data_IF_270471176742
#
_entry.id   IF_270471176742
#
_cell.length_a   1.000
_cell.length_b   1.000
_cell.length_c   1.000
_cell.angle_alpha   90.00
_cell.angle_beta   90.00
_cell.angle_gamma   90.00
#
_symmetry.space_group_name_H-M   'P 1'
#
loop_
_entity.id
_entity.type
_entity.pdbx_description
1 polymer ?
#
# COMPACT_ATOMS: atom_id res chain seq x y z
N UNK A 1 9.60 16.32 24.59
CA UNK A 1 9.54 14.88 24.07
C UNK A 1 10.41 14.52 23.00
N UNK A 2 11.74 14.38 22.74
CA UNK A 2 12.38 14.01 21.61
C UNK A 2 11.77 13.05 20.89
N UNK A 3 11.81 13.24 19.69
CA UNK A 3 11.36 12.05 18.86
C UNK A 3 12.05 11.63 18.29
N UNK A 4 12.81 10.70 18.64
CA UNK A 4 13.93 9.40 18.07
C UNK A 4 13.51 9.31 16.66
N UNK A 5 14.50 8.68 16.30
CA UNK A 5 15.12 8.89 14.51
C UNK A 5 13.65 7.84 13.96
N UNK A 6 12.50 8.44 13.81
CA UNK A 6 11.54 7.50 13.53
C UNK A 6 11.87 7.10 11.65
N UNK A 7 12.24 5.91 11.48
CA UNK A 7 12.71 5.69 10.89
C UNK A 7 11.52 5.88 9.67
N UNK A 8 11.83 6.68 8.04
CA UNK A 8 11.46 7.19 7.43
C UNK A 8 10.73 5.59 6.41
N UNK A 9 9.44 6.43 6.08
CA UNK A 9 9.26 4.79 5.66
C UNK A 9 9.62 4.24 4.54
N UNK A 10 10.12 2.90 3.80
CA UNK A 10 10.80 2.44 2.96
C UNK A 10 9.31 1.96 2.18
N UNK A 11 10.16 2.58 0.58
CA UNK A 11 9.22 2.17 -0.22
C UNK A 11 9.56 0.73 -0.91
N UNK A 12 10.78 0.40 -1.13
CA UNK A 12 11.25 -1.05 -1.40
C UNK A 12 10.01 -2.61 -0.46
N UNK A 13 10.70 -2.28 0.92
CA UNK A 13 9.89 -2.53 1.73
C UNK A 13 8.34 -2.80 1.63
N UNK A 14 7.73 -1.60 1.27
CA UNK A 14 6.25 -1.75 0.98
C UNK A 14 5.72 -2.24 -0.30
N UNK A 15 6.91 -2.55 -1.25
CA UNK A 15 6.60 -3.08 -2.52
C UNK A 15 6.26 -4.69 -2.34
N UNK A 16 7.44 -5.26 -1.42
CA UNK A 16 7.73 -6.42 -0.71
C UNK A 16 6.11 -6.75 -0.58
N UNK A 17 5.58 -5.93 0.75
CA UNK A 17 4.39 -6.05 1.14
C UNK A 17 3.27 -6.31 0.70
N UNK A 18 2.80 -5.39 -0.32
CA UNK A 18 2.67 -5.34 -1.26
C UNK A 18 2.31 -6.51 -2.17
N UNK A 19 3.05 -6.76 -2.74
CA UNK A 19 3.43 -7.89 -3.43
C UNK A 19 3.09 -9.54 -2.70
N UNK A 20 2.94 -9.31 -1.28
CA UNK A 20 2.40 -10.45 -0.68
C UNK A 20 1.50 -10.37 -0.33
N UNK A 21 0.28 -9.57 -0.13
CA UNK A 21 -1.22 -9.25 0.78
C UNK A 21 -1.46 -8.46 -0.29
N UNK A 22 -1.68 -7.81 -1.12
CA UNK A 22 -2.59 -7.07 -1.71
C UNK A 22 -2.22 -7.66 -3.54
N UNK A 23 -1.51 -8.40 -4.03
CA UNK A 23 -1.33 -8.88 -5.26
C UNK A 23 -2.32 -9.93 -5.95
N UNK A 24 -2.81 -10.21 -4.45
CA UNK A 24 -4.24 -11.60 -5.17
C UNK A 24 -5.30 -10.16 -5.33
N UNK A 25 -6.03 -9.40 -5.65
CA UNK A 25 -6.97 -8.54 -6.04
C UNK A 25 -6.13 -7.33 -6.58
N UNK A 26 -5.05 -6.86 -6.43
CA UNK A 26 -4.85 -5.51 -6.96
C UNK A 26 -3.74 -5.98 -7.53
N UNK A 27 -3.57 -5.05 -9.10
CA UNK A 27 -1.88 -5.10 -9.92
C UNK A 27 -1.25 -4.01 -8.83
N UNK A 28 -0.06 -4.57 -8.49
CA UNK A 28 0.87 -3.82 -7.70
C UNK A 28 2.63 -3.58 -8.22
N UNK A 29 2.33 -4.19 -8.80
CA UNK A 29 3.46 -3.74 -9.66
C UNK A 29 3.70 -4.24 -11.33
N UNK A 30 4.19 -3.63 -12.34
CA UNK A 30 4.45 -4.11 -13.37
C UNK A 30 5.11 -5.27 -14.00
N UNK A 31 6.47 -6.10 -13.11
CA UNK A 31 6.73 -7.28 -12.89
C UNK A 31 5.71 -8.39 -12.67
N UNK A 32 4.61 -7.42 -11.94
CA UNK A 32 3.51 -8.97 -11.97
C UNK A 32 2.71 -9.82 -12.96
N UNK A 33 3.32 -11.02 -13.06
CA UNK A 33 2.99 -11.74 -14.05
C UNK A 33 1.47 -12.35 -14.15
N UNK A 34 0.76 -12.12 -13.14
CA UNK A 34 -0.87 -12.51 -12.89
C UNK A 34 -1.91 -11.34 -12.03
N UNK A 35 -2.85 -10.71 -12.39
CA UNK A 35 -3.77 -10.09 -12.12
C UNK A 35 -4.68 -11.50 -11.39
N UNK A 36 -4.88 -11.42 -10.45
CA UNK A 36 -5.78 -12.67 -9.92
C UNK A 36 -6.98 -11.37 -9.98
N UNK A 37 -7.97 -12.28 -10.72
CA UNK A 37 -9.21 -10.83 -10.78
C UNK A 37 -10.19 -9.99 -9.81
N UNK A 38 -10.11 -8.61 -9.98
CA UNK A 38 -11.15 -8.26 -9.25
C UNK A 38 -10.98 -6.70 -10.15
N UNK A 39 -12.19 -6.11 -10.57
CA UNK A 39 -12.48 -4.66 -10.78
C UNK A 39 -12.62 -4.15 -9.83
N UNK A 40 -11.11 -4.04 -9.28
CA UNK A 40 -10.58 -3.34 -8.28
C UNK A 40 -9.45 -2.39 -8.49
N UNK A 41 -9.30 -1.06 -8.55
CA UNK A 41 -8.06 0.14 -8.93
C UNK A 41 -6.66 -0.43 -9.17
N UNK A 42 -6.26 -0.59 -9.86
CA UNK A 42 -4.46 -0.92 -9.35
C UNK A 42 -3.68 0.12 -8.63
N UNK A 43 -2.81 -0.32 -8.02
CA UNK A 43 -1.94 0.64 -7.38
C UNK A 43 -1.52 2.01 -7.72
N UNK A 44 -0.78 1.55 -9.28
CA UNK A 44 -0.97 3.25 -10.09
C UNK A 44 -2.09 4.11 -10.37
N UNK A 45 -3.60 3.37 -10.58
CA UNK A 45 -4.43 4.18 -10.66
C UNK A 45 -5.02 4.92 -9.06
N UNK A 46 -4.56 4.62 -8.20
CA UNK A 46 -4.66 4.57 -7.01
C UNK A 46 -3.34 5.85 -6.15
N UNK A 47 -2.23 5.58 -6.77
CA UNK A 47 -1.37 6.30 -6.62
C UNK A 47 -1.96 7.91 -7.22
N UNK A 48 -2.20 7.71 -8.85
CA UNK A 48 -2.60 8.79 -9.61
C UNK A 48 -4.19 9.41 -9.45
N UNK A 49 -4.94 9.06 -8.57
CA UNK A 49 -6.48 9.54 -7.88
C UNK A 49 -6.34 10.73 -7.72
N UNK A 50 -6.62 11.75 -8.11
CA UNK A 50 -7.32 13.02 -7.56
C UNK A 50 -7.91 12.87 -6.34
N UNK A 51 -6.82 13.71 -5.46
CA UNK A 51 -6.91 14.19 -3.70
C UNK A 51 -6.17 12.97 -3.44
N UNK A 52 -5.34 11.85 -4.01
CA UNK A 52 -4.22 11.19 -2.95
C UNK A 52 -3.89 11.28 -1.94
N UNK A 53 -4.01 10.96 -0.57
CA UNK A 53 -3.33 11.28 0.59
C UNK A 53 -2.36 9.81 1.31
N UNK A 54 -1.06 10.21 1.40
CA UNK A 54 -0.28 8.93 2.02
C UNK A 54 -1.35 8.53 3.14
N UNK A 55 -1.67 9.94 4.26
CA UNK A 55 -1.86 9.42 5.31
C UNK A 55 -3.85 9.14 5.69
N UNK A 56 -4.50 9.59 4.59
CA UNK A 56 -6.12 9.18 4.47
C UNK A 56 -5.61 7.64 3.74
N UNK A 57 -4.81 7.42 3.17
CA UNK A 57 -4.36 5.62 2.79
C UNK A 57 -3.94 4.79 3.89
N UNK A 58 -3.08 5.70 5.01
CA UNK A 58 -2.59 4.75 6.32
C UNK A 58 -4.07 4.59 7.59
N UNK A 59 -5.24 5.47 7.52
CA UNK A 59 -5.91 5.62 7.81
C UNK A 59 -6.81 4.20 7.40
N UNK A 60 -6.91 4.13 6.07
CA UNK A 60 -8.01 3.09 5.32
C UNK A 60 -7.24 1.72 5.29
N UNK A 61 -6.04 1.38 5.28
CA UNK A 61 -5.29 0.34 5.93
C UNK A 61 -5.70 -0.30 7.05
N UNK A 62 -5.46 0.40 8.11
CA UNK A 62 -5.97 0.82 9.55
C UNK A 62 -6.67 -0.12 9.85
N UNK A 63 -8.33 -0.07 8.91
CA UNK A 63 -9.39 -0.87 8.76
C UNK A 63 -9.55 -1.96 8.49
N UNK A 64 -9.51 -2.65 9.20
CA UNK A 64 -9.95 -4.48 8.50
C UNK A 64 -11.12 -4.61 7.23
N UNK A 65 -11.24 -4.58 6.34
CA UNK A 65 -11.47 -4.59 5.58
C UNK A 65 -12.51 -5.99 4.95
N UNK A 66 -14.09 -6.11 5.07
CA UNK A 66 -14.72 -7.13 5.01
C UNK A 66 -13.86 -7.77 3.60
N UNK A 67 -13.40 -7.34 2.76
CA UNK A 67 -13.00 -7.89 0.97
C UNK A 67 -11.83 -8.28 1.35
N UNK A 68 -10.54 -7.77 2.27
CA UNK A 68 -9.08 -8.43 2.37
C UNK A 68 -9.05 -9.50 3.42
N UNK A 69 -8.21 -10.55 3.47
CA UNK A 69 -7.94 -11.32 4.22
C UNK A 69 -7.37 -10.36 5.53
N UNK A 70 -7.35 -10.75 6.39
CA UNK A 70 -7.08 -10.31 7.76
C UNK A 70 -5.54 -10.06 8.18
N UNK A 71 -5.50 -9.17 7.84
CA UNK A 71 -3.68 -8.66 7.16
C UNK A 71 -3.33 -8.27 8.64
N UNK A 72 -2.09 -9.13 9.28
CA UNK A 72 -1.76 -8.26 10.25
C UNK A 72 -0.66 -7.62 10.33
N UNK A 73 -1.06 -6.19 9.56
CA UNK A 73 -0.12 -5.25 9.62
C UNK A 73 0.20 -4.44 10.49
N UNK A 74 1.29 -4.33 10.42
CA UNK A 74 2.15 -2.96 11.96
C UNK A 74 1.81 -1.69 10.95
N UNK A 75 1.68 -0.48 12.38
CA UNK A 75 1.50 1.01 11.56
C UNK A 75 2.52 1.27 10.85
N UNK A 76 4.01 0.86 10.85
CA UNK A 76 5.35 1.01 10.27
C UNK A 76 5.07 -0.12 8.65
N UNK A 77 4.50 -0.76 8.83
CA UNK A 77 4.02 -1.73 7.59
C UNK A 77 3.16 -1.00 6.66
N UNK A 78 1.83 -0.75 7.54
CA UNK A 78 1.22 0.35 6.80
C UNK A 78 1.77 1.51 5.78
N UNK A 79 2.63 2.21 6.88
CA UNK A 79 3.59 3.54 6.01
C UNK A 79 4.12 3.32 5.43
N UNK A 80 4.83 1.90 5.18
CA UNK A 80 5.68 1.20 4.32
C UNK A 80 4.94 1.27 2.36
N UNK A 81 3.73 0.30 2.85
CA UNK A 81 3.13 0.36 1.85
C UNK A 81 2.22 1.68 1.13
N UNK A 82 2.17 2.66 2.05
CA UNK A 82 1.63 4.08 1.88
C UNK A 82 2.36 4.85 1.14
N UNK A 83 3.67 4.75 0.92
CA UNK A 83 5.00 5.27 1.03
C UNK A 83 5.08 4.43 -0.15
N UNK A 84 5.24 3.38 -0.91
CA UNK A 84 5.58 2.57 -1.99
C UNK A 84 3.82 3.06 -2.82
N UNK A 85 3.03 2.78 -2.55
CA UNK A 85 1.61 3.89 -3.38
C UNK A 85 2.04 5.25 -3.87
N UNK A 86 2.29 5.86 -2.91
CA UNK A 86 2.68 7.41 -3.46
C UNK A 86 3.73 7.38 -4.22
N UNK A 87 4.90 6.70 -4.31
CA UNK A 87 5.60 6.94 -4.94
C UNK A 87 5.71 6.49 -7.03
N UNK A 88 4.76 5.48 -7.50
CA UNK A 88 4.11 5.35 -8.15
C UNK A 88 3.41 6.32 -9.32
N UNK A 89 3.47 7.57 -8.51
CA UNK A 89 2.45 8.63 -9.10
C UNK A 89 3.51 9.55 -10.05
N UNK A 90 4.86 8.92 -9.56
CA UNK A 90 5.82 9.73 -9.98
C UNK A 90 6.63 9.05 -11.61
#
# INVERSE_FOLDING_TARGET
MAAGPGFAADADHGKELALQWCSACHLVSNDQEKVSGASVPSFYDVAKAPGFDEEGLKIFLADPHPKMPNMTLSNGEIADIARYISSLSE
#
